data_IF_100018294796
#
_entry.id   IF_100018294796
#
_cell.length_a   1.000
_cell.length_b   1.000
_cell.length_c   1.000
_cell.angle_alpha   90.00
_cell.angle_beta   90.00
_cell.angle_gamma   90.00
#
_symmetry.space_group_name_H-M   'P 1'
#
loop_
_entity.id
_entity.type
_entity.pdbx_description
1 polymer ?
#
# COMPACT_ATOMS: atom_id res chain seq x y z
N UNK A 1 -70.96 -40.70 38.33
CA UNK A 1 -69.88 -40.67 39.13
C UNK A 1 -68.72 -39.83 37.88
N UNK A 2 -68.61 -39.37 36.80
CA UNK A 2 -67.73 -38.96 35.70
C UNK A 2 -67.28 -37.48 35.67
N UNK A 3 -68.14 -36.76 35.90
CA UNK A 3 -67.50 -35.34 35.60
C UNK A 3 -66.24 -34.97 36.40
N UNK A 4 -65.97 -35.00 37.27
CA UNK A 4 -64.01 -35.10 37.65
C UNK A 4 -62.80 -35.37 36.68
N UNK A 5 -63.08 -36.63 36.08
CA UNK A 5 -62.07 -37.28 35.33
C UNK A 5 -62.24 -36.58 33.93
N UNK A 6 -63.36 -36.07 33.49
CA UNK A 6 -63.73 -35.47 32.02
C UNK A 6 -63.32 -34.01 32.33
N UNK A 7 -63.12 -33.36 32.96
CA UNK A 7 -62.49 -32.14 33.20
C UNK A 7 -61.13 -32.22 33.49
N UNK A 8 -60.60 -33.02 34.08
CA UNK A 8 -59.22 -33.08 34.34
C UNK A 8 -58.48 -33.59 33.09
N UNK A 9 -59.27 -34.40 32.17
CA UNK A 9 -58.65 -34.70 30.54
C UNK A 9 -58.89 -33.60 29.71
N UNK A 10 -59.94 -32.58 30.21
CA UNK A 10 -59.72 -31.36 29.17
C UNK A 10 -58.60 -30.42 29.68
N UNK A 11 -58.34 -30.10 30.84
CA UNK A 11 -57.24 -29.44 30.87
C UNK A 11 -55.49 -30.14 30.97
N UNK A 12 -55.70 -31.29 30.57
CA UNK A 12 -54.72 -31.88 30.40
C UNK A 12 -54.38 -31.54 29.24
N UNK A 13 -55.10 -31.76 27.87
CA UNK A 13 -55.30 -31.80 26.54
C UNK A 13 -54.92 -30.11 26.20
N UNK A 14 -55.41 -29.19 26.95
CA UNK A 14 -55.48 -27.99 26.90
C UNK A 14 -53.73 -27.22 26.84
N UNK A 15 -53.21 -28.12 28.24
CA UNK A 15 -51.84 -27.82 28.24
C UNK A 15 -50.98 -28.17 27.07
N UNK A 16 -50.75 -29.48 26.58
CA UNK A 16 -50.78 -30.03 25.92
C UNK A 16 -50.86 -29.46 24.92
N UNK A 17 -51.94 -28.99 24.05
CA UNK A 17 -52.11 -27.74 22.98
C UNK A 17 -51.15 -26.61 23.12
N UNK A 18 -50.91 -25.81 24.35
CA UNK A 18 -50.37 -24.79 24.65
C UNK A 18 -48.87 -24.78 24.54
N UNK A 19 -48.20 -26.21 24.70
CA UNK A 19 -47.30 -26.49 24.50
C UNK A 19 -46.62 -26.88 23.77
N UNK A 20 -47.51 -27.05 22.78
CA UNK A 20 -47.03 -27.81 21.08
C UNK A 20 -46.71 -26.31 20.34
N UNK A 21 -47.53 -24.93 20.71
CA UNK A 21 -47.36 -23.71 19.96
C UNK A 21 -46.43 -23.58 19.51
N UNK A 22 -45.21 -23.65 20.72
CA UNK A 22 -44.37 -22.81 20.41
C UNK A 22 -42.86 -23.35 19.16
N UNK A 23 -43.17 -23.19 18.13
CA UNK A 23 -42.90 -23.83 16.57
C UNK A 23 -42.09 -22.58 16.46
N UNK A 24 -40.68 -22.21 17.50
CA UNK A 24 -39.94 -21.08 17.02
C UNK A 24 -39.09 -21.21 15.69
N UNK A 25 -39.73 -20.83 15.07
CA UNK A 25 -39.37 -20.58 13.43
C UNK A 25 -37.60 -20.04 13.24
N UNK A 26 -36.86 -20.51 13.16
CA UNK A 26 -34.94 -20.18 13.65
C UNK A 26 -35.65 -19.80 12.20
N UNK A 27 -35.20 -18.91 11.94
CA UNK A 27 -34.47 -17.97 10.50
C UNK A 27 -33.72 -19.11 10.48
N UNK A 28 -32.89 -20.04 8.97
CA UNK A 28 -31.79 -20.23 8.70
C UNK A 28 -30.83 -19.17 8.73
N UNK A 29 -30.25 -18.68 10.08
CA UNK A 29 -29.11 -17.75 9.45
C UNK A 29 -27.86 -18.41 8.83
N UNK A 30 -27.50 -17.56 8.09
CA UNK A 30 -26.32 -17.95 7.36
C UNK A 30 -25.29 -17.76 8.46
N UNK A 31 -24.42 -18.91 8.86
CA UNK A 31 -23.55 -18.85 10.24
C UNK A 31 -21.76 -18.57 9.41
N UNK A 32 -21.15 -17.66 9.86
CA UNK A 32 -20.07 -17.31 9.27
C UNK A 32 -19.29 -16.39 9.71
N UNK A 33 -18.40 -15.65 9.48
CA UNK A 33 -17.65 -14.36 9.89
C UNK A 33 -16.96 -13.77 8.18
N UNK A 34 -17.01 -12.56 8.69
CA UNK A 34 -16.23 -11.39 7.83
C UNK A 34 -15.14 -11.18 7.78
N UNK A 35 -14.36 -12.07 7.16
CA UNK A 35 -12.84 -11.53 7.28
C UNK A 35 -12.70 -10.62 6.13
N UNK A 36 -11.77 -9.84 6.38
CA UNK A 36 -11.29 -8.92 5.83
C UNK A 36 -9.55 -8.99 5.38
N UNK A 37 -8.75 -8.81 4.18
CA UNK A 37 -6.92 -8.96 4.14
C UNK A 37 -6.92 -7.44 4.59
N UNK A 38 -5.89 -8.04 5.11
CA UNK A 38 -5.42 -6.41 5.95
C UNK A 38 -4.02 -7.04 5.22
N UNK A 39 -3.16 -5.18 4.77
CA UNK A 39 -2.36 -4.91 3.78
C UNK A 39 -1.55 -3.58 5.01
N UNK A 40 -0.44 -4.07 5.36
CA UNK A 40 0.32 -3.38 6.28
C UNK A 40 1.29 -2.28 4.88
N UNK A 41 1.14 -0.89 5.15
CA UNK A 41 1.39 0.48 4.31
C UNK A 41 3.00 0.72 5.61
N UNK A 42 4.27 0.53 4.77
CA UNK A 42 5.13 1.11 5.79
C UNK A 42 6.32 1.60 5.08
N UNK A 43 6.99 2.59 5.23
CA UNK A 43 8.26 3.13 4.55
C UNK A 43 9.56 1.86 4.81
N UNK A 44 10.21 2.10 3.28
CA UNK A 44 11.04 0.89 2.95
C UNK A 44 12.05 1.48 3.92
N UNK A 45 12.35 2.45 4.22
CA UNK A 45 13.45 3.14 5.19
C UNK A 45 13.11 4.03 6.18
N UNK A 46 13.41 3.82 7.22
CA UNK A 46 13.59 4.69 8.62
C UNK A 46 13.53 6.36 8.29
N UNK A 47 12.74 6.79 9.09
CA UNK A 47 12.60 8.06 8.88
C UNK A 47 10.93 9.23 9.61
N UNK A 48 11.23 10.09 9.92
CA UNK A 48 10.18 10.82 10.66
C UNK A 48 9.30 11.15 9.27
N UNK A 49 8.13 10.81 9.55
CA UNK A 49 6.79 11.17 8.79
C UNK A 49 6.49 13.00 8.68
N UNK A 50 6.32 12.88 7.94
CA UNK A 50 6.32 14.80 7.89
C UNK A 50 4.68 15.28 7.50
N UNK A 51 3.99 14.21 7.13
CA UNK A 51 2.48 14.18 6.95
C UNK A 51 2.13 12.92 6.50
N UNK A 52 0.90 13.18 6.98
CA UNK A 52 0.18 12.38 7.28
C UNK A 52 -1.28 12.74 6.27
N UNK A 53 -1.99 11.64 5.13
CA UNK A 53 -2.79 12.68 4.86
C UNK A 53 -4.30 11.91 4.80
N UNK A 54 -4.67 10.98 5.53
CA UNK A 54 -5.41 9.99 5.96
C UNK A 54 -5.83 9.64 7.58
N UNK A 55 -7.32 9.21 7.85
CA UNK A 55 -7.45 9.07 9.24
C UNK A 55 -7.89 7.62 9.18
N UNK A 56 -7.80 6.74 10.65
CA UNK A 56 -8.50 5.89 10.87
C UNK A 56 -9.74 5.78 10.33
N UNK A 57 -10.55 5.33 9.36
CA UNK A 57 -11.83 4.99 8.90
C UNK A 57 -11.94 5.87 7.64
N UNK A 58 -11.01 6.16 7.03
CA UNK A 58 -10.99 6.90 5.98
C UNK A 58 -11.16 6.03 4.64
N UNK A 59 -12.18 5.91 3.56
CA UNK A 59 -11.89 5.41 2.47
C UNK A 59 -10.59 5.52 1.37
N UNK A 60 -9.94 5.49 1.44
CA UNK A 60 -8.08 5.09 -0.12
C UNK A 60 -8.85 4.30 -1.12
N UNK A 61 -8.20 5.23 -2.26
CA UNK A 61 -8.23 4.35 -3.34
C UNK A 61 -6.69 3.69 -3.38
N UNK A 62 -7.09 3.07 -5.08
CA UNK A 62 -5.78 2.66 -5.34
C UNK A 62 -4.13 3.91 -5.94
N UNK A 63 -3.08 4.29 -5.26
CA UNK A 63 -2.33 5.27 -5.67
C UNK A 63 -2.49 6.60 -4.91
N UNK A 64 -3.59 6.40 -3.72
CA UNK A 64 -3.79 7.51 -3.37
C UNK A 64 -2.67 8.03 -2.10
N UNK A 65 -2.09 9.11 -1.83
CA UNK A 65 -0.95 9.37 -0.93
C UNK A 65 -1.41 9.12 0.23
N UNK A 66 -1.15 8.20 1.05
CA UNK A 66 -1.10 7.79 2.54
C UNK A 66 -0.28 9.01 3.29
N UNK A 67 1.26 9.03 3.01
CA UNK A 67 2.25 9.66 3.76
C UNK A 67 3.14 9.80 3.28
N UNK A 68 3.94 11.32 3.83
CA UNK A 68 5.35 11.77 3.41
C UNK A 68 5.95 11.15 4.39
N UNK A 69 7.08 10.95 4.14
CA UNK A 69 8.49 11.21 5.10
C UNK A 69 9.57 12.01 4.55
N UNK A 70 10.33 12.22 5.73
CA UNK A 70 11.03 13.63 5.56
C UNK A 70 12.32 13.43 4.44
N UNK A 71 12.51 13.78 3.33
CA UNK A 71 12.84 13.35 2.19
C UNK A 71 14.41 14.56 1.41
N UNK A 72 14.57 15.38 2.52
CA UNK A 72 15.23 16.42 2.39
C UNK A 72 17.10 16.07 1.83
N UNK A 73 17.34 14.55 2.46
CA UNK A 73 18.67 14.51 2.10
C UNK A 73 18.78 13.42 0.83
N UNK A 74 17.57 12.80 0.26
CA UNK A 74 17.17 12.08 -0.79
C UNK A 74 17.22 13.42 -2.18
N UNK A 75 16.51 14.12 -1.65
CA UNK A 75 16.79 15.53 -2.57
C UNK A 75 18.06 15.73 -3.10
N UNK A 76 19.02 15.74 -2.31
CA UNK A 76 20.19 16.50 -2.18
C UNK A 76 20.69 15.59 -2.47
N UNK A 77 20.89 13.89 -2.68
CA UNK A 77 21.55 13.27 -3.35
C UNK A 77 21.31 13.05 -4.71
N UNK A 78 19.91 12.82 -5.16
CA UNK A 78 19.33 13.19 -6.23
C UNK A 78 19.83 14.67 -7.04
N UNK A 79 20.02 15.64 -6.32
CA UNK A 79 20.17 16.79 -7.72
C UNK A 79 22.17 16.43 -7.36
N UNK A 80 23.12 15.77 -6.52
CA UNK A 80 24.58 15.22 -6.45
C UNK A 80 24.37 14.72 -8.26
N UNK A 81 23.44 13.64 -8.13
CA UNK A 81 23.78 12.62 -8.83
C UNK A 81 23.11 12.73 -10.51
N UNK A 82 22.09 14.18 -10.18
CA UNK A 82 21.88 14.85 -11.76
C UNK A 82 23.02 15.84 -12.45
N UNK A 83 23.80 16.49 -11.21
CA UNK A 83 25.01 17.30 -11.73
C UNK A 83 26.09 16.62 -12.05
N UNK A 84 26.55 15.27 -11.85
CA UNK A 84 27.32 14.21 -12.12
C UNK A 84 27.01 13.45 -13.42
N UNK A 85 25.59 13.13 -13.71
CA UNK A 85 24.88 12.88 -14.97
C UNK A 85 25.36 14.34 -16.23
N UNK A 86 24.99 15.65 -15.65
CA UNK A 86 25.72 16.36 -16.44
C UNK A 86 26.85 16.67 -17.25
N UNK A 87 27.95 16.61 -15.95
CA UNK A 87 29.47 16.45 -16.20
C UNK A 87 29.59 15.05 -17.13
N UNK A 88 28.98 14.17 -17.23
CA UNK A 88 29.00 12.81 -17.81
C UNK A 88 29.03 13.12 -19.07
N UNK A 89 27.73 13.58 -19.57
CA UNK A 89 27.07 13.93 -20.80
C UNK A 89 27.93 14.45 -21.53
N UNK A 90 28.62 15.63 -20.75
CA UNK A 90 29.35 17.21 -21.77
C UNK A 90 30.87 16.01 -21.94
N UNK A 91 31.23 14.98 -21.13
CA UNK A 91 32.36 14.70 -21.45
C UNK A 91 32.30 13.20 -22.73
N UNK A 92 31.12 12.87 -22.68
CA UNK A 92 30.48 12.00 -23.94
C UNK A 92 30.72 12.77 -25.01
N UNK A 93 29.82 14.02 -25.00
CA UNK A 93 29.65 14.71 -25.92
C UNK A 93 30.84 15.29 -26.57
N UNK A 94 32.04 15.80 -26.06
CA UNK A 94 33.37 15.79 -26.25
C UNK A 94 34.03 15.10 -27.08
N UNK A 95 34.29 13.68 -26.19
CA UNK A 95 34.75 12.45 -26.32
C UNK A 95 34.18 12.41 -28.23
N UNK A 96 32.96 12.37 -28.43
CA UNK A 96 32.30 11.64 -29.35
C UNK A 96 32.81 13.00 -30.42
N UNK A 97 32.37 14.45 -30.02
CA UNK A 97 33.24 15.14 -31.24
C UNK A 97 34.50 14.91 -31.71
N UNK A 98 35.58 14.96 -31.02
CA UNK A 98 36.71 14.73 -31.03
C UNK A 98 37.20 13.14 -31.76
N UNK A 99 35.93 12.50 -31.34
CA UNK A 99 36.51 10.90 -32.09
C UNK A 99 35.64 10.86 -33.70
N UNK A 100 34.96 12.39 -33.74
CA UNK A 100 34.39 12.38 -35.37
C UNK A 100 35.47 13.21 -36.33
N UNK A 101 35.91 13.82 -35.29
CA UNK A 101 37.04 14.73 -36.15
C UNK A 101 38.74 14.28 -36.44
N UNK A 102 38.71 12.94 -35.76
CA UNK A 102 39.66 11.94 -36.01
C UNK A 102 41.23 12.42 -34.88
N UNK A 103 40.44 13.60 -33.66
CA UNK A 103 41.52 13.90 -32.47
C UNK A 103 41.17 12.68 -31.72
N UNK A 104 40.07 12.40 -31.29
CA UNK A 104 39.89 11.55 -30.14
C UNK A 104 40.04 10.21 -30.61
N UNK A 105 40.64 8.99 -29.56
CA UNK A 105 40.82 7.79 -29.57
C UNK A 105 39.60 6.70 -29.31
N UNK A 106 39.44 5.70 -29.27
CA UNK A 106 38.02 5.27 -29.18
C UNK A 106 38.22 4.49 -27.97
N UNK A 107 39.05 4.49 -27.22
CA UNK A 107 39.48 4.16 -25.89
C UNK A 107 38.94 5.16 -25.36
N UNK A 108 38.84 6.30 -25.34
CA UNK A 108 38.53 7.42 -24.70
C UNK A 108 36.83 7.72 -24.76
N UNK A 109 36.40 7.73 -26.09
CA UNK A 109 34.97 7.62 -26.27
C UNK A 109 34.18 6.31 -25.06
N UNK A 110 34.97 5.49 -25.17
CA UNK A 110 34.32 4.24 -24.88
C UNK A 110 34.16 4.75 -23.10
N UNK A 111 35.55 5.30 -22.67
CA UNK A 111 35.67 5.24 -21.11
C UNK A 111 34.73 6.36 -20.80
N UNK A 112 33.93 7.51 -21.92
CA UNK A 112 33.16 8.08 -21.52
C UNK A 112 31.64 7.98 -21.84
N UNK A 113 31.46 6.70 -22.55
CA UNK A 113 30.31 5.66 -23.13
C UNK A 113 29.96 5.74 -21.29
N UNK A 114 30.59 4.65 -20.56
CA UNK A 114 31.00 4.07 -19.49
C UNK A 114 30.28 4.75 -18.12
N UNK A 115 31.08 6.15 -18.14
CA UNK A 115 31.16 6.95 -17.87
C UNK A 115 29.95 7.46 -17.22
N UNK A 116 29.27 7.53 -18.41
CA UNK A 116 27.81 8.25 -18.87
C UNK A 116 26.64 7.14 -17.78
N UNK A 117 27.06 5.84 -18.59
CA UNK A 117 25.41 4.68 -18.23
C UNK A 117 26.21 4.91 -16.50
N UNK A 118 26.62 4.69 -15.76
CA UNK A 118 26.99 5.22 -14.40
C UNK A 118 26.61 6.01 -14.16
N UNK A 119 26.94 7.15 -14.71
CA UNK A 119 25.74 8.19 -14.22
C UNK A 119 24.27 8.33 -14.20
N UNK A 120 23.61 8.01 -15.22
CA UNK A 120 22.36 7.18 -15.38
C UNK A 120 21.95 6.71 -14.71
N UNK A 121 22.45 5.66 -14.13
CA UNK A 121 21.89 4.23 -13.29
C UNK A 121 21.95 4.85 -11.69
N UNK A 122 22.73 5.59 -11.35
CA UNK A 122 22.95 6.95 -9.99
C UNK A 122 21.93 7.56 -9.94
N UNK A 123 21.44 7.92 -11.05
CA UNK A 123 20.14 8.84 -11.26
C UNK A 123 18.59 8.33 -10.92
N UNK A 124 18.68 7.24 -11.50
CA UNK A 124 17.47 6.26 -11.33
C UNK A 124 17.90 5.64 -10.13
N UNK A 125 18.91 5.36 -9.89
CA UNK A 125 18.72 4.97 -8.04
C UNK A 125 18.31 5.58 -6.64
N UNK A 126 18.40 7.44 -7.30
CA UNK A 126 18.46 8.28 -6.25
C UNK A 126 16.88 8.56 -6.60
N UNK A 127 16.44 9.02 -7.86
CA UNK A 127 15.02 8.88 -8.15
C UNK A 127 14.63 8.14 -7.55
N UNK A 128 14.33 6.71 -7.40
CA UNK A 128 13.80 5.50 -6.81
C UNK A 128 13.27 5.60 -5.46
N UNK A 129 15.09 6.00 -4.78
CA UNK A 129 14.84 6.15 -3.07
C UNK A 129 13.87 7.40 -2.55
N UNK A 130 13.81 8.39 -3.36
CA UNK A 130 13.09 9.71 -3.21
C UNK A 130 11.44 9.15 -3.43
N UNK A 131 10.79 8.66 -4.42
CA UNK A 131 9.77 8.02 -4.59
C UNK A 131 9.36 7.11 -3.53
N UNK A 132 10.33 6.23 -3.06
CA UNK A 132 9.63 5.21 -1.83
C UNK A 132 9.80 6.06 -0.54
N UNK A 133 9.81 7.54 -0.57
CA UNK A 133 9.65 8.19 0.79
C UNK A 133 8.27 8.98 0.96
N UNK A 134 7.41 8.33 -0.12
CA UNK A 134 5.96 8.65 -0.49
C UNK A 134 5.03 7.46 -0.07
N UNK A 135 4.23 7.42 0.94
CA UNK A 135 3.46 5.57 0.94
C UNK A 135 2.31 5.66 0.26
N UNK A 136 1.73 4.71 -0.76
CA UNK A 136 0.38 4.99 -1.50
C UNK A 136 -0.48 4.03 -1.25
N UNK A 137 -1.51 3.96 -1.56
CA UNK A 137 -2.89 2.83 -1.13
C UNK A 137 -2.11 1.83 -2.35
N UNK A 138 -2.17 0.58 -2.11
CA UNK A 138 -1.73 -0.43 -3.13
C UNK A 138 -3.41 -0.83 -3.49
N UNK A 139 -4.00 -0.68 -3.22
CA UNK A 139 -5.60 -1.42 -3.38
C UNK A 139 -6.63 -0.47 -2.35
N UNK A 140 -8.03 0.02 -2.65
CA UNK A 140 -8.92 0.24 -2.82
C UNK A 140 -9.41 0.11 -1.20
N UNK A 141 -9.64 0.30 -0.15
CA UNK A 141 -10.05 0.16 0.88
C UNK A 141 -10.71 0.75 2.04
N UNK A 142 -10.43 0.53 3.27
CA UNK A 142 -10.34 1.59 4.73
C UNK A 142 -9.21 1.34 5.26
N UNK A 143 -9.30 2.47 6.13
CA UNK A 143 -7.72 2.75 6.43
C UNK A 143 -8.14 2.21 8.35
N UNK A 144 -7.89 0.72 8.51
CA UNK A 144 -7.99 0.59 10.18
C UNK A 144 -7.38 1.17 11.34
N UNK A 145 -5.96 1.27 10.92
CA UNK A 145 -5.43 1.65 12.39
C UNK A 145 -3.96 2.26 11.52
N UNK A 146 -3.85 3.42 12.21
CA UNK A 146 -2.36 4.25 12.18
C UNK A 146 -1.71 3.93 13.34
N UNK A 147 -0.48 3.07 12.92
CA UNK A 147 1.01 3.03 13.94
C UNK A 147 1.75 4.21 14.54
N UNK A 148 1.69 5.79 13.50
CA UNK A 148 2.70 6.50 13.83
C UNK A 148 1.85 7.84 14.22
N UNK A 149 2.21 8.59 15.36
CA UNK A 149 1.43 9.89 15.79
C UNK A 149 2.45 10.76 15.71
#
# INVERSE_FOLDING_TARGET
MTAPRMMKLITVAALAVALAGCKETRDPGFQGWVEADMIFVSPDESGRVIKLNVREGDEVKPGELLYSVDDDLQRADLNQNNATLANAQQSYDRAASLRGTGAGTQANLDSAVSALRVAEARVVTSQTRLDRRKGFAPIAGSIQQIYFR
#
